data_IF_492003331481
#
_entry.id   IF_492003331481
#
_cell.length_a   1.000
_cell.length_b   1.000
_cell.length_c   1.000
_cell.angle_alpha   90.00
_cell.angle_beta   90.00
_cell.angle_gamma   90.00
#
_symmetry.space_group_name_H-M   'P 1'
#
loop_
_entity.id
_entity.type
_entity.pdbx_description
1 polymer ?
#
# COMPACT_ATOMS: atom_id res chain seq x y z
N UNK A 1 -13.86 13.10 25.65
CA UNK A 1 -13.08 12.61 24.43
C UNK A 1 -13.80 13.82 23.04
N UNK A 2 -13.18 14.67 22.39
CA UNK A 2 -13.38 15.27 21.79
C UNK A 2 -13.50 14.84 19.95
N UNK A 3 -14.43 15.24 19.00
CA UNK A 3 -14.58 14.75 17.82
C UNK A 3 -13.04 14.49 17.49
N UNK A 4 -12.05 14.76 17.17
CA UNK A 4 -10.62 14.72 16.91
C UNK A 4 -9.86 13.19 17.30
N UNK A 5 -10.13 13.02 18.70
CA UNK A 5 -9.60 12.03 19.15
C UNK A 5 -10.48 10.80 18.90
N UNK A 6 -11.43 11.21 18.64
CA UNK A 6 -12.33 9.85 17.66
C UNK A 6 -11.96 9.70 16.52
N UNK A 7 -11.56 10.64 15.76
CA UNK A 7 -11.13 10.90 13.80
C UNK A 7 -9.75 10.14 13.92
N UNK A 8 -9.09 10.39 14.86
CA UNK A 8 -7.66 9.94 14.90
C UNK A 8 -7.56 8.47 15.39
N UNK A 9 -8.19 7.77 16.39
CA UNK A 9 -8.46 6.44 16.78
C UNK A 9 -8.78 5.95 15.08
N UNK A 10 -10.13 6.05 14.59
CA UNK A 10 -10.64 5.50 13.66
C UNK A 10 -9.20 6.03 12.49
N UNK A 11 -8.86 6.56 12.18
CA UNK A 11 -7.72 6.84 11.00
C UNK A 11 -6.46 6.03 11.37
N UNK A 12 -5.92 5.94 12.83
CA UNK A 12 -5.19 4.63 12.92
C UNK A 12 -5.84 3.25 12.70
N UNK A 13 -6.57 3.17 13.40
CA UNK A 13 -7.14 1.65 12.90
C UNK A 13 -7.69 1.84 11.58
N UNK A 14 -7.92 2.63 10.94
CA UNK A 14 -8.39 1.92 9.48
C UNK A 14 -7.24 1.88 8.06
N UNK A 15 -6.20 2.72 8.40
CA UNK A 15 -5.27 2.94 7.80
C UNK A 15 -4.26 1.46 8.56
N UNK A 16 -3.70 1.51 9.84
CA UNK A 16 -3.21 0.02 10.36
C UNK A 16 -4.04 -1.32 9.58
N UNK A 17 -5.53 -1.33 9.85
CA UNK A 17 -6.22 -2.14 9.41
C UNK A 17 -6.29 -2.24 7.70
N UNK A 18 -5.59 -1.44 7.08
CA UNK A 18 -4.86 -1.88 5.56
C UNK A 18 -4.29 -2.45 5.34
N UNK A 19 -2.64 -1.87 6.12
CA UNK A 19 -1.94 -2.72 5.86
C UNK A 19 -2.18 -4.27 6.49
N UNK A 20 -2.47 -4.33 7.54
CA UNK A 20 -2.75 -5.84 7.21
C UNK A 20 -3.88 -6.43 6.09
N UNK A 21 -4.56 -6.28 5.83
CA UNK A 21 -5.29 -6.17 4.51
C UNK A 21 -4.61 -6.00 3.34
N UNK A 22 -3.48 -6.06 3.46
CA UNK A 22 -2.24 -6.21 2.36
C UNK A 22 -1.74 -7.65 2.33
N UNK A 23 -1.53 -8.34 3.55
CA UNK A 23 -1.30 -9.98 3.77
C UNK A 23 -1.84 -10.64 2.88
N UNK A 24 -3.34 -10.74 3.15
CA UNK A 24 -4.00 -11.33 2.08
C UNK A 24 -4.05 -11.19 0.44
N UNK A 25 -3.84 -10.28 -0.05
CA UNK A 25 -3.51 -9.57 -1.22
C UNK A 25 -2.01 -10.31 -1.87
N UNK A 26 -1.08 -9.82 -1.08
CA UNK A 26 -0.21 -10.37 -1.16
C UNK A 26 0.13 -12.36 -1.44
N UNK A 27 -0.74 -13.00 -0.52
CA UNK A 27 -0.50 -13.95 -0.42
C UNK A 27 -1.49 -14.72 -1.50
N UNK A 28 -2.40 -13.82 -1.78
CA UNK A 28 -3.19 -14.00 -3.48
C UNK A 28 -2.23 -13.97 -4.39
N UNK A 29 -1.44 -13.11 -4.67
CA UNK A 29 -0.56 -12.89 -5.98
C UNK A 29 0.51 -13.97 -5.63
N UNK A 30 0.87 -14.28 -4.64
CA UNK A 30 1.92 -15.54 -4.42
C UNK A 30 1.70 -16.71 -4.88
N UNK A 31 0.24 -16.96 -4.45
CA UNK A 31 -0.42 -18.24 -4.94
C UNK A 31 -0.74 -18.31 -6.66
N UNK A 32 -1.01 -16.79 -7.26
CA UNK A 32 -1.54 -16.81 -8.27
C UNK A 32 -0.28 -17.40 -9.07
N UNK A 33 -0.36 -18.09 -9.93
CA UNK A 33 0.56 -18.76 -10.72
C UNK A 33 0.57 -18.07 -12.39
N UNK A 34 -0.10 -17.74 -12.55
CA UNK A 34 -0.38 -16.72 -14.02
C UNK A 34 0.52 -15.39 -13.80
N UNK A 35 1.34 -15.21 -12.63
CA UNK A 35 1.57 -13.14 -12.84
C UNK A 35 0.60 -12.45 -12.73
N UNK A 36 -1.02 -13.12 -11.65
CA UNK A 36 -1.62 -12.38 -11.56
C UNK A 36 -2.22 -10.82 -12.23
N UNK A 37 -2.83 -11.08 -13.29
CA UNK A 37 -3.00 -10.28 -14.15
C UNK A 37 -4.50 -9.44 -13.97
N UNK A 38 -4.85 -9.90 -12.50
CA UNK A 38 -6.04 -8.97 -12.08
C UNK A 38 -6.11 -7.93 -11.06
N UNK A 39 -4.35 -8.05 -10.88
CA UNK A 39 -4.09 -7.05 -10.10
C UNK A 39 -3.19 -5.60 -10.69
N UNK A 40 -4.02 -4.73 -10.88
CA UNK A 40 -3.64 -3.68 -11.82
C UNK A 40 -2.61 -2.97 -11.38
N UNK A 41 -1.31 -3.50 -11.54
CA UNK A 41 -0.19 -2.43 -10.96
C UNK A 41 -0.50 -0.85 -11.18
N UNK A 42 -1.15 -0.01 -12.35
CA UNK A 42 -1.34 1.20 -11.72
C UNK A 42 -2.30 1.53 -10.91
N UNK A 43 -3.23 0.91 -10.55
CA UNK A 43 -3.55 0.98 -9.28
C UNK A 43 -3.23 1.24 -8.18
N UNK A 44 -2.18 0.32 -7.86
CA UNK A 44 -1.18 0.23 -6.76
C UNK A 44 -0.07 1.34 -6.51
N UNK A 45 0.69 1.51 -7.98
CA UNK A 45 1.32 2.87 -8.32
C UNK A 45 0.74 4.09 -7.62
N UNK A 46 -0.32 4.39 -8.44
CA UNK A 46 -1.38 5.45 -7.98
C UNK A 46 -1.55 6.02 -6.16
N UNK A 47 -2.16 4.40 -5.59
CA UNK A 47 -1.85 4.42 -4.23
C UNK A 47 -0.84 4.89 -3.47
N UNK A 48 0.36 4.38 -4.12
CA UNK A 48 1.83 4.82 -3.79
C UNK A 48 2.48 5.75 -3.42
N UNK A 49 1.72 6.68 -4.73
CA UNK A 49 2.05 8.02 -4.84
C UNK A 49 1.46 8.99 -4.44
N UNK A 50 -0.15 8.48 -3.96
CA UNK A 50 -0.80 9.12 -2.95
C UNK A 50 -0.36 9.24 -1.55
N UNK A 51 0.07 8.12 -1.12
CA UNK A 51 0.60 8.18 -0.07
C UNK A 51 1.92 8.62 -0.17
N UNK A 52 2.17 9.18 -1.09
CA UNK A 52 4.12 9.56 -0.63
C UNK A 52 3.61 10.89 -0.55
N UNK A 53 2.60 11.81 -1.36
CA UNK A 53 2.50 13.16 -1.27
C UNK A 53 1.58 13.03 0.20
N UNK A 54 0.63 12.66 0.34
CA UNK A 54 0.12 12.37 2.08
C UNK A 54 1.18 12.56 3.00
N UNK A 55 2.66 11.66 2.86
CA UNK A 55 3.88 11.85 3.96
C UNK A 55 4.24 13.45 3.47
N UNK A 56 4.65 13.87 2.37
CA UNK A 56 5.20 14.51 2.35
C UNK A 56 4.47 16.00 2.93
N UNK A 57 3.41 16.33 2.27
CA UNK A 57 2.21 17.18 3.16
C UNK A 57 2.24 17.48 4.50
N UNK A 58 2.50 15.69 5.38
CA UNK A 58 2.12 15.77 6.84
C UNK A 58 3.49 16.04 7.47
N UNK A 59 4.82 16.13 6.60
CA UNK A 59 6.07 16.66 7.04
C UNK A 59 5.98 17.68 6.96
N UNK A 60 5.71 18.32 5.58
CA UNK A 60 6.19 19.66 5.63
C UNK A 60 5.43 20.87 5.95
N UNK A 61 4.29 20.75 6.00
CA UNK A 61 2.94 21.36 5.89
C UNK A 61 2.14 21.12 7.07
N UNK A 62 1.97 19.89 7.82
CA UNK A 62 1.04 19.88 8.97
C UNK A 62 1.95 19.31 10.38
N UNK A 63 3.65 19.29 10.23
CA UNK A 63 4.29 18.68 11.10
C UNK A 63 3.82 17.34 11.59
N UNK A 64 2.93 16.96 11.17
CA UNK A 64 2.41 15.67 12.04
C UNK A 64 2.62 14.08 11.60
N UNK A 65 3.73 13.81 12.87
CA UNK A 65 4.68 12.68 12.41
C UNK A 65 3.99 11.59 12.55
N UNK A 66 2.71 11.67 12.87
CA UNK A 66 1.58 10.15 13.18
C UNK A 66 0.95 9.74 11.86
N UNK A 67 0.57 10.88 10.95
CA UNK A 67 0.05 10.87 9.81
C UNK A 67 1.08 10.19 9.14
N UNK A 68 2.35 11.02 8.85
CA UNK A 68 3.42 11.07 8.17
C UNK A 68 3.54 9.18 8.34
N UNK A 69 4.05 8.78 9.68
CA UNK A 69 4.24 7.57 9.48
C UNK A 69 3.78 6.42 9.07
N UNK A 70 2.45 6.57 9.45
CA UNK A 70 0.75 5.62 8.74
C UNK A 70 1.00 5.67 7.74
N UNK A 71 0.67 7.05 6.69
CA UNK A 71 0.74 7.13 5.20
C UNK A 71 2.28 6.02 5.04
N UNK A 72 3.54 6.78 5.58
CA UNK A 72 4.46 5.81 4.83
C UNK A 72 4.63 4.17 5.14
N UNK A 73 4.09 3.86 6.42
CA UNK A 73 3.98 2.16 5.88
C UNK A 73 2.65 1.86 5.15
N UNK A 74 1.86 2.64 5.08
CA UNK A 74 1.07 2.57 3.72
C UNK A 74 1.68 2.48 2.18
N UNK A 75 2.42 3.71 1.69
CA UNK A 75 3.45 3.63 0.66
C UNK A 75 4.26 2.51 1.12
N UNK A 76 4.76 2.24 1.99
CA UNK A 76 5.84 1.06 1.91
C UNK A 76 5.15 -0.86 1.53
N UNK A 77 3.46 -0.60 1.96
CA UNK A 77 3.04 -1.96 1.79
C UNK A 77 2.34 -2.25 -0.34
N UNK A 78 1.75 -0.86 -0.66
CA UNK A 78 1.96 -0.40 -1.62
C UNK A 78 2.61 -0.84 -2.75
N UNK A 79 3.74 -0.27 -2.47
CA UNK A 79 5.08 -0.52 -2.98
C UNK A 79 5.45 -1.78 -2.94
N UNK A 80 5.35 -2.73 -1.27
CA UNK A 80 5.83 -4.28 -2.00
C UNK A 80 4.73 -5.12 -2.86
N UNK A 81 3.50 -4.96 -2.76
CA UNK A 81 2.35 -5.27 -3.55
C UNK A 81 3.00 -5.28 -4.88
N UNK A 82 3.12 -3.90 -5.60
CA UNK A 82 4.06 -3.73 -6.98
C UNK A 82 5.29 -4.07 -7.65
N UNK A 83 5.56 -4.28 -6.46
CA UNK A 83 6.97 -4.47 -6.85
C UNK A 83 7.30 -6.40 -6.75
N UNK A 84 6.00 -7.07 -6.12
CA UNK A 84 5.73 -8.48 -5.89
C UNK A 84 4.97 -9.05 -7.30
N UNK A 85 4.14 -8.03 -7.77
CA UNK A 85 3.62 -8.37 -9.01
C UNK A 85 3.88 -7.85 -10.34
N UNK A 86 5.13 -6.99 -10.17
CA UNK A 86 6.12 -6.72 -11.59
C UNK A 86 7.21 -8.36 -11.04
N UNK A 87 7.35 -8.45 -10.17
CA UNK A 87 8.64 -9.36 -10.21
C UNK A 87 7.87 -10.67 -11.21
N UNK A 88 6.57 -10.90 -10.57
CA UNK A 88 5.66 -12.47 -10.90
C UNK A 88 5.48 -11.98 -12.56
N UNK A 89 5.22 -11.03 -12.72
CA UNK A 89 5.54 -10.51 -14.56
C UNK A 89 6.25 -10.78 -14.90
N UNK A 90 7.45 -10.69 -14.57
CA UNK A 90 8.77 -10.52 -15.54
C UNK A 90 9.69 -11.74 -15.04
N UNK A 91 9.02 -12.80 -14.27
CA UNK A 91 9.20 -14.08 -13.95
C UNK A 91 8.58 -15.20 -14.80
N UNK A 92 7.09 -14.94 -15.02
CA UNK A 92 6.47 -15.49 -15.83
C UNK A 92 6.42 -15.53 -17.53
N UNK A 93 7.33 -14.53 -18.32
CA UNK A 93 7.68 -14.49 -19.88
C UNK A 93 8.48 -15.48 -20.09
N UNK A 94 9.15 -16.15 -19.50
CA UNK A 94 10.05 -17.08 -19.65
C UNK A 94 10.00 -18.83 -19.44
N UNK A 95 8.55 -19.01 -19.43
CA UNK A 95 7.96 -20.94 -19.68
C UNK A 95 7.37 -20.72 -20.81
N UNK A 96 7.29 -19.44 -21.91
CA UNK A 96 6.45 -20.02 -23.19
C UNK A 96 7.95 -20.05 -23.84
N UNK A 97 8.26 -21.40 -24.08
CA UNK A 97 9.07 -21.29 -25.06
C UNK A 97 9.73 -23.08 -25.44
#
# INVERSE_FOLDING_TARGET
MTLADYSMTAFALLNGGRVLAYMPQILCVYRCRNGAPAVSLTTWLMFTAANLATVSYAVTVSADLVVAGVFALNAAGCLAITALVAVRRIAAPARAS
#
